data_IF_307290787272
#
_entry.id   IF_307290787272
#
_cell.length_a   1.000
_cell.length_b   1.000
_cell.length_c   1.000
_cell.angle_alpha   90.00
_cell.angle_beta   90.00
_cell.angle_gamma   90.00
#
_symmetry.space_group_name_H-M   'P 1'
#
loop_
_entity.id
_entity.type
_entity.pdbx_description
1 polymer ?
#
# COMPACT_ATOMS: atom_id res chain seq x y z
N UNK A 1 -5.94 -1.03 22.18
CA UNK A 1 -6.17 -2.01 21.15
C UNK A 1 -5.43 -1.26 20.07
N UNK A 2 -5.28 -1.46 18.85
CA UNK A 2 -4.55 -1.14 18.04
C UNK A 2 -5.70 -0.50 17.10
N UNK A 3 -6.20 0.71 16.06
CA UNK A 3 -6.97 0.81 15.21
C UNK A 3 -7.30 -0.12 14.29
N UNK A 4 -6.23 -1.11 13.65
CA UNK A 4 -6.51 -1.97 12.53
C UNK A 4 -7.33 -3.16 13.27
N UNK A 5 -7.35 -3.26 14.15
CA UNK A 5 -8.27 -4.62 14.86
C UNK A 5 -9.73 -4.24 14.97
N UNK A 6 -9.72 -2.84 15.43
CA UNK A 6 -11.07 -2.11 15.60
C UNK A 6 -12.01 -2.27 14.17
N UNK A 7 -10.87 -1.60 13.32
CA UNK A 7 -12.03 -1.65 12.00
C UNK A 7 -11.99 -2.51 11.25
N UNK A 8 -11.37 -3.53 11.35
CA UNK A 8 -11.29 -5.39 10.97
C UNK A 8 -12.76 -5.39 11.55
N UNK A 9 -12.77 -5.32 12.37
CA UNK A 9 -14.10 -6.34 13.40
C UNK A 9 -14.74 -5.80 13.18
N UNK A 10 -14.97 -4.59 12.78
CA UNK A 10 -16.28 -4.04 11.99
C UNK A 10 -16.62 -4.36 10.68
N UNK A 11 -15.68 -4.25 9.98
CA UNK A 11 -15.58 -4.66 8.29
C UNK A 11 -16.30 -6.01 8.17
N UNK A 12 -15.57 -6.94 8.52
CA UNK A 12 -15.91 -8.35 8.92
C UNK A 12 -17.67 -8.28 9.37
N UNK A 13 -17.93 -7.83 10.59
CA UNK A 13 -19.65 -7.74 11.07
C UNK A 13 -21.02 -6.92 10.17
N UNK A 14 -20.04 -6.08 8.59
CA UNK A 14 -20.78 -5.36 7.59
C UNK A 14 -21.69 -4.58 8.93
N UNK A 15 -20.61 -4.06 9.81
CA UNK A 15 -20.49 -2.44 10.32
C UNK A 15 -19.90 -1.52 10.05
N UNK A 16 -19.52 -1.64 8.87
CA UNK A 16 -18.54 -0.38 8.08
C UNK A 16 -19.37 0.68 7.83
N UNK A 17 -18.46 1.63 8.49
CA UNK A 17 -18.72 3.38 8.00
C UNK A 17 -17.20 3.88 7.21
N UNK A 18 -17.44 4.74 6.92
CA UNK A 18 -16.31 5.28 6.35
C UNK A 18 -14.91 6.10 7.02
N UNK A 19 -15.23 6.10 8.62
CA UNK A 19 -14.42 6.49 9.49
C UNK A 19 -13.79 5.05 10.01
N UNK A 20 -13.77 3.85 9.30
CA UNK A 20 -13.84 2.58 9.60
C UNK A 20 -12.49 2.11 8.99
N UNK A 21 -12.68 2.81 7.10
CA UNK A 21 -11.24 2.92 6.60
C UNK A 21 -10.52 3.16 7.10
N UNK A 22 -9.57 1.82 6.67
CA UNK A 22 -7.83 1.49 7.40
C UNK A 22 -6.89 2.47 6.15
N UNK A 23 -5.98 3.38 6.72
CA UNK A 23 -5.03 3.86 5.87
C UNK A 23 -3.76 3.51 6.59
N UNK A 24 -2.90 2.95 5.71
CA UNK A 24 -1.36 2.55 5.57
C UNK A 24 -0.45 3.57 4.96
N UNK A 25 0.60 4.31 5.77
CA UNK A 25 1.69 4.79 5.24
C UNK A 25 3.07 3.08 4.67
N UNK A 26 2.97 2.94 3.26
CA UNK A 26 3.83 2.22 3.27
C UNK A 26 5.58 2.30 3.02
N UNK A 27 6.17 2.36 3.92
CA UNK A 27 7.62 2.79 3.76
C UNK A 27 8.65 1.91 3.56
N UNK A 28 8.18 0.79 3.00
CA UNK A 28 8.85 -0.33 2.49
C UNK A 28 9.77 -0.48 1.36
N UNK A 29 9.59 0.72 0.60
CA UNK A 29 10.13 0.87 -0.68
C UNK A 29 11.74 0.83 -0.45
N UNK A 30 12.70 0.94 0.49
CA UNK A 30 14.03 0.45 0.51
C UNK A 30 14.18 -1.10 -0.18
N UNK A 31 13.22 -2.12 0.00
CA UNK A 31 13.45 -3.27 -0.59
C UNK A 31 13.00 -3.35 -2.29
N UNK A 32 12.71 -2.04 -2.62
CA UNK A 32 12.11 -2.08 -4.73
C UNK A 32 12.85 -1.55 -4.62
N UNK A 33 13.40 0.06 -4.25
CA UNK A 33 13.61 0.76 -5.15
C UNK A 33 15.08 1.61 -4.49
N UNK A 34 15.60 0.12 -3.57
CA UNK A 34 16.50 0.40 -2.65
C UNK A 34 17.56 1.87 -2.41
N UNK A 35 18.70 2.66 -2.63
CA UNK A 35 18.80 3.73 -2.34
C UNK A 35 17.78 4.87 -2.09
N UNK A 36 17.04 4.01 -3.17
CA UNK A 36 16.39 6.31 -4.16
C UNK A 36 15.08 5.96 -2.96
N UNK A 37 14.36 5.03 -2.44
CA UNK A 37 13.65 4.89 -1.44
C UNK A 37 13.05 5.46 -0.35
N UNK A 38 14.28 6.50 -0.06
CA UNK A 38 13.45 7.81 0.70
C UNK A 38 13.42 8.96 0.07
N UNK A 39 14.01 8.79 -1.08
CA UNK A 39 13.60 10.03 -2.16
C UNK A 39 14.27 11.40 -1.52
N UNK A 40 14.08 12.39 -2.98
CA UNK A 40 15.10 13.50 -2.35
C UNK A 40 14.97 13.70 -1.19
N UNK A 41 15.74 14.59 -0.16
CA UNK A 41 15.51 15.81 0.64
C UNK A 41 15.29 17.10 -0.25
N UNK A 42 14.31 17.92 0.40
CA UNK A 42 13.72 19.29 -0.17
C UNK A 42 14.59 19.85 0.35
N UNK A 43 15.38 21.39 -0.28
CA UNK A 43 16.20 21.79 -0.30
C UNK A 43 17.76 21.88 -0.79
N UNK A 44 18.01 20.40 -0.64
CA UNK A 44 19.25 19.89 -0.68
C UNK A 44 19.51 18.74 -2.13
N UNK A 45 20.71 19.17 -2.78
CA UNK A 45 21.06 17.81 -3.92
C UNK A 45 21.23 16.85 -3.38
N UNK A 46 20.36 15.70 -2.56
CA UNK A 46 20.98 14.39 -2.03
C UNK A 46 19.67 13.92 -1.95
N UNK A 47 20.25 12.96 -1.89
CA UNK A 47 18.76 11.84 -1.11
C UNK A 47 18.52 11.68 -0.03
N UNK A 48 17.53 11.55 0.46
CA UNK A 48 17.41 11.28 2.68
C UNK A 48 18.20 10.23 2.88
N UNK A 49 18.85 10.49 4.11
CA UNK A 49 19.17 9.37 4.80
C UNK A 49 18.87 8.43 5.23
N UNK A 50 18.72 7.33 5.87
CA UNK A 50 18.28 6.18 6.19
C UNK A 50 17.13 7.06 7.75
N UNK A 51 18.69 7.56 8.27
CA UNK A 51 18.32 8.40 9.52
C UNK A 51 16.44 9.54 9.28
N UNK A 52 16.94 9.93 8.28
CA UNK A 52 15.97 10.44 8.35
C UNK A 52 14.53 10.28 7.48
N UNK A 53 14.66 8.51 6.57
CA UNK A 53 13.39 8.20 6.42
C UNK A 53 13.00 7.08 7.43
N UNK A 54 13.86 6.66 9.04
CA UNK A 54 13.01 6.69 9.91
C UNK A 54 12.82 7.89 10.66
N UNK A 55 13.28 9.18 11.01
CA UNK A 55 12.23 10.04 11.15
C UNK A 55 10.83 10.45 10.60
N UNK A 56 10.75 9.97 9.40
CA UNK A 56 9.77 10.50 8.69
C UNK A 56 8.63 9.31 9.41
N UNK A 57 8.65 7.64 9.06
CA UNK A 57 7.98 6.84 9.61
C UNK A 57 7.50 7.16 11.24
N UNK A 58 8.65 7.69 11.87
CA UNK A 58 8.54 7.86 13.62
C UNK A 58 7.28 9.27 13.47
N UNK A 59 7.39 10.37 12.54
CA UNK A 59 6.38 11.49 12.87
C UNK A 59 5.10 11.03 12.06
N UNK A 60 4.83 10.22 11.33
CA UNK A 60 3.82 9.39 10.71
C UNK A 60 3.11 8.79 12.12
N UNK A 61 4.08 7.85 12.55
CA UNK A 61 3.08 7.16 13.69
C UNK A 61 2.71 8.02 14.40
N UNK A 62 3.44 8.66 15.41
CA UNK A 62 3.32 9.95 16.29
C UNK A 62 1.80 10.62 15.95
N UNK A 63 1.67 11.28 14.98
CA UNK A 63 0.28 11.66 14.46
C UNK A 63 -1.01 11.02 14.33
N UNK A 64 -0.88 9.50 14.37
CA UNK A 64 -2.34 8.92 14.64
C UNK A 64 -3.31 8.71 13.14
N UNK A 65 -2.40 9.20 12.22
CA UNK A 65 -3.55 9.42 11.22
C UNK A 65 -3.64 8.06 10.27
N UNK A 66 -2.52 7.17 10.74
CA UNK A 66 -2.27 5.85 9.74
C UNK A 66 -2.91 5.18 10.89
N UNK A 67 -3.14 4.23 10.26
CA UNK A 67 -3.86 2.33 10.97
C UNK A 67 -2.89 1.53 11.14
N UNK A 68 -1.70 1.71 10.08
CA UNK A 68 -1.09 1.20 9.63
C UNK A 68 0.78 1.70 9.41
N UNK A 69 1.75 1.49 9.94
CA UNK A 69 2.95 1.64 9.27
C UNK A 69 3.81 0.47 9.06
N UNK A 70 3.70 0.31 7.39
CA UNK A 70 4.45 -0.98 6.78
C UNK A 70 5.82 -0.32 6.58
N UNK A 71 6.82 -1.13 6.70
CA UNK A 71 8.51 -1.16 6.62
C UNK A 71 9.18 -2.58 6.12
N UNK A 72 10.38 -2.06 5.99
CA UNK A 72 11.25 -3.49 5.18
C UNK A 72 11.61 -3.42 6.94
N UNK A 73 11.98 -4.98 7.35
CA UNK A 73 12.47 -5.66 8.17
C UNK A 73 13.27 -4.65 8.94
N UNK A 74 14.34 -4.38 8.86
CA UNK A 74 16.07 -3.01 8.83
C UNK A 74 15.30 -2.24 9.76
N UNK A 75 13.97 -1.25 8.61
CA UNK A 75 13.33 -0.58 9.62
C UNK A 75 12.92 -0.60 10.82
N UNK A 76 12.17 -1.96 10.74
CA UNK A 76 11.11 -2.15 11.75
C UNK A 76 11.91 -2.31 12.99
N UNK A 77 13.06 -3.11 12.67
CA UNK A 77 13.93 -3.34 13.77
C UNK A 77 14.66 -2.06 14.81
N UNK A 78 15.14 -1.30 13.92
CA UNK A 78 15.27 0.18 14.02
C UNK A 78 14.24 0.96 15.18
N UNK A 79 13.19 0.93 14.63
CA UNK A 79 12.12 1.67 15.01
C UNK A 79 11.15 0.82 16.69
N UNK A 80 11.62 -0.50 16.67
CA UNK A 80 11.19 -1.26 17.57
C UNK A 80 12.35 -0.84 18.90
N UNK A 81 13.29 -1.01 18.87
CA UNK A 81 14.21 -0.81 19.22
C UNK A 81 13.95 0.46 20.10
N UNK A 82 13.77 1.78 19.61
CA UNK A 82 13.14 2.84 19.84
C UNK A 82 11.58 2.56 20.66
N UNK A 83 11.60 1.86 20.82
CA UNK A 83 9.96 1.41 21.23
C UNK A 83 9.05 2.22 20.88
N UNK A 84 9.09 2.80 19.15
CA UNK A 84 7.73 3.50 19.09
C UNK A 84 6.14 3.05 19.15
N UNK A 85 6.41 1.78 18.98
CA UNK A 85 5.19 1.04 18.57
C UNK A 85 4.34 0.70 19.80
N UNK A 86 4.82 0.72 20.92
CA UNK A 86 4.79 0.28 22.38
C UNK A 86 3.49 0.64 23.05
N UNK A 87 3.38 2.08 22.89
CA UNK A 87 2.29 2.82 22.79
C UNK A 87 0.89 3.25 21.92
N UNK A 88 1.82 3.13 20.96
CA UNK A 88 0.89 3.49 19.65
C UNK A 88 -0.20 2.92 19.33
N UNK A 89 -1.37 3.31 18.81
CA UNK A 89 -2.42 3.19 18.25
C UNK A 89 -2.23 2.31 16.97
N UNK A 90 -1.14 2.66 16.03
CA UNK A 90 -0.41 2.28 15.10
C UNK A 90 -0.04 0.77 14.82
N UNK A 91 -0.19 -0.16 14.20
CA UNK A 91 0.25 -1.41 13.88
C UNK A 91 1.08 -1.45 13.32
N UNK A 92 2.58 -2.15 13.46
CA UNK A 92 3.68 -2.37 12.77
C UNK A 92 3.24 -3.74 11.37
N UNK A 93 4.05 -2.95 10.68
CA UNK A 93 4.05 -3.87 9.72
C UNK A 93 5.40 -4.09 8.80
N UNK A 94 5.88 -5.42 8.22
CA UNK A 94 7.17 -5.82 7.87
C UNK A 94 6.67 -6.44 6.35
N UNK A 95 7.13 -5.74 5.08
CA UNK A 95 7.57 -6.48 3.45
C UNK A 95 8.01 -7.98 4.18
N UNK A 96 7.73 -9.00 3.39
CA UNK A 96 8.03 -10.42 3.69
C UNK A 96 8.37 -10.93 2.50
N UNK A 97 8.32 -10.30 1.20
CA UNK A 97 9.05 -10.62 -0.07
C UNK A 97 8.72 -9.23 -0.85
N UNK A 98 9.19 -10.08 -2.19
CA UNK A 98 9.18 -8.74 -3.69
C UNK A 98 8.65 -9.36 -4.91
N UNK A 99 8.66 -9.37 -5.74
CA UNK A 99 8.61 -9.58 -7.03
C UNK A 99 9.45 -8.67 -7.99
N UNK A 100 10.13 -9.61 -8.68
CA UNK A 100 11.50 -8.90 -9.85
C UNK A 100 10.98 -7.91 -10.75
N UNK A 101 9.82 -7.50 -11.21
CA UNK A 101 8.95 -6.50 -12.12
C UNK A 101 8.77 -5.32 -11.10
N UNK A 102 8.85 -5.50 -9.73
CA UNK A 102 8.63 -4.59 -8.92
C UNK A 102 10.09 -3.77 -8.27
N UNK A 103 11.22 -4.60 -9.10
CA UNK A 103 12.28 -4.51 -8.24
C UNK A 103 13.03 -3.43 -8.93
N UNK A 104 12.72 -1.89 -8.62
CA UNK A 104 13.35 -1.09 -9.72
C UNK A 104 13.97 -0.27 -8.97
N UNK A 105 15.63 -0.88 -8.75
CA UNK A 105 16.25 -0.47 -8.25
C UNK A 105 16.97 0.92 -9.59
N UNK A 106 17.79 2.07 -9.42
CA UNK A 106 18.60 2.22 -10.72
C UNK A 106 19.22 1.90 -11.48
N UNK A 107 19.26 1.55 -12.92
CA UNK A 107 19.43 0.93 -13.89
C UNK A 107 19.11 -0.79 -14.24
N UNK A 108 18.40 -0.84 -13.35
CA UNK A 108 17.50 -2.57 -13.05
C UNK A 108 16.62 -2.44 -14.44
N UNK A 109 17.04 -3.95 -14.84
CA UNK A 109 15.68 -4.23 -16.10
C UNK A 109 15.00 -4.90 -15.87
N UNK A 110 14.66 -5.57 -14.74
CA UNK A 110 13.67 -6.64 -14.13
C UNK A 110 12.23 -6.37 -14.36
N UNK A 111 12.16 -4.99 -15.13
CA UNK A 111 10.52 -4.70 -15.33
C UNK A 111 10.48 -5.09 -16.65
N UNK A 112 11.29 -5.87 -17.51
CA UNK A 112 11.34 -5.87 -19.06
C UNK A 112 11.14 -7.42 -19.09
N UNK A 113 10.68 -8.31 -17.40
CA UNK A 113 10.97 -10.00 -18.02
C UNK A 113 9.49 -10.36 -17.51
N UNK A 114 9.02 -11.37 -17.24
CA UNK A 114 8.08 -11.71 -16.23
C UNK A 114 8.41 -12.17 -14.71
N UNK A 115 7.50 -11.52 -14.10
CA UNK A 115 7.80 -11.55 -12.49
C UNK A 115 8.27 -13.20 -12.12
N UNK A 116 9.55 -12.94 -10.73
CA UNK A 116 9.80 -14.12 -10.67
C UNK A 116 9.40 -13.69 -8.63
N UNK A 117 9.40 -14.21 -8.10
CA UNK A 117 8.77 -14.37 -6.81
C UNK A 117 10.41 -14.69 -5.80
N UNK A 118 10.59 -14.04 -4.69
CA UNK A 118 11.86 -14.08 -3.95
C UNK A 118 11.83 -13.05 -2.71
N UNK A 119 12.44 -14.07 -1.75
CA UNK A 119 12.67 -13.01 -0.13
C UNK A 119 13.84 -13.21 0.18
N UNK A 120 14.11 -12.06 0.64
CA UNK A 120 15.53 -11.61 1.56
C UNK A 120 14.92 -11.77 2.93
N UNK A 121 13.54 -11.50 3.16
CA UNK A 121 13.55 -11.19 4.88
C UNK A 121 13.06 -12.88 5.24
N UNK A 122 13.31 -13.13 6.43
CA UNK A 122 12.56 -14.15 7.22
C UNK A 122 11.83 -13.62 7.88
N UNK A 123 10.70 -14.99 8.19
CA UNK A 123 9.25 -14.51 8.95
C UNK A 123 9.95 -14.55 10.28
N UNK A 124 10.79 -15.82 10.58
CA UNK A 124 11.32 -15.89 12.22
C UNK A 124 11.87 -15.05 12.94
N UNK A 125 12.40 -13.94 12.19
CA UNK A 125 13.44 -12.63 12.47
C UNK A 125 12.23 -11.26 12.01
N UNK A 126 11.54 -11.43 11.27
CA UNK A 126 10.67 -10.32 11.03
C UNK A 126 9.51 -10.72 12.62
N UNK A 127 9.34 -11.63 12.80
CA UNK A 127 8.21 -11.89 14.12
C UNK A 127 8.37 -11.42 15.39
N UNK A 128 9.87 -11.17 15.54
CA UNK A 128 10.49 -10.33 16.05
C UNK A 128 9.53 -9.09 16.91
N UNK A 129 9.27 -8.43 15.87
CA UNK A 129 8.91 -6.91 15.73
C UNK A 129 7.69 -6.12 15.05
N UNK A 130 7.21 -7.10 14.21
CA UNK A 130 6.26 -7.10 14.12
C UNK A 130 4.97 -8.81 13.69
N UNK A 131 3.44 -8.53 14.32
CA UNK A 131 2.66 -9.45 13.94
C UNK A 131 2.29 -9.73 12.73
N UNK A 132 2.00 -8.75 11.57
CA UNK A 132 1.50 -8.48 10.33
C UNK A 132 2.54 -8.59 9.18
N UNK A 133 2.69 -9.09 8.22
CA UNK A 133 3.22 -9.19 7.00
C UNK A 133 2.60 -8.69 5.94
N UNK A 134 3.31 -8.34 4.47
CA UNK A 134 3.25 -7.95 2.96
C UNK A 134 3.84 -9.01 2.60
N UNK A 135 3.22 -9.99 1.97
CA UNK A 135 3.21 -10.82 1.05
C UNK A 135 3.02 -10.63 -0.64
N UNK A 136 3.99 -10.60 -1.41
CA UNK A 136 3.25 -9.80 -2.86
C UNK A 136 3.34 -11.01 -3.66
N UNK A 137 2.26 -10.77 -4.99
CA UNK A 137 2.61 -11.65 -6.09
C UNK A 137 2.27 -10.89 -7.26
N UNK A 138 2.87 -11.27 -8.05
CA UNK A 138 2.28 -10.59 -9.55
C UNK A 138 2.07 -12.07 -10.56
N UNK A 139 1.01 -11.77 -10.96
CA UNK A 139 0.53 -12.57 -12.20
C UNK A 139 1.12 -12.48 -13.82
N UNK A 140 2.20 -12.99 -14.34
CA UNK A 140 2.52 -12.63 -15.41
C UNK A 140 1.96 -13.23 -16.76
N UNK A 141 1.02 -14.33 -16.73
CA UNK A 141 0.23 -15.02 -17.97
C UNK A 141 0.94 -15.66 -18.34
N UNK A 142 2.23 -15.76 -17.94
CA UNK A 142 2.86 -17.36 -18.27
C UNK A 142 2.99 -18.08 -17.19
N UNK A 143 3.05 -19.46 -17.88
CA UNK A 143 2.41 -20.74 -16.58
C UNK A 143 3.64 -21.05 -16.03
N UNK A 144 4.72 -20.70 -16.38
CA UNK A 144 5.99 -21.24 -15.46
C UNK A 144 6.10 -20.38 -14.38
N UNK A 145 6.30 -18.90 -14.87
CA UNK A 145 6.29 -17.93 -13.97
C UNK A 145 5.12 -17.86 -12.86
N UNK A 146 3.73 -18.24 -13.42
CA UNK A 146 2.51 -17.93 -12.59
C UNK A 146 2.56 -19.27 -11.53
N UNK A 147 3.24 -20.55 -11.87
CA UNK A 147 3.24 -21.76 -10.97
C UNK A 147 4.34 -21.73 -10.36
N UNK A 148 5.32 -20.63 -10.47
CA UNK A 148 6.47 -20.59 -9.75
C UNK A 148 5.87 -19.74 -8.29
N UNK A 149 5.09 -18.45 -8.46
CA UNK A 149 4.35 -17.34 -7.92
C UNK A 149 3.53 -18.09 -6.52
N UNK A 150 2.88 -18.71 -7.36
CA UNK A 150 1.95 -19.69 -6.40
C UNK A 150 2.09 -20.46 -5.72
N UNK A 151 3.17 -21.77 -6.17
CA UNK A 151 4.34 -22.66 -5.14
C UNK A 151 4.52 -21.69 -4.15
N UNK A 152 5.74 -20.91 -4.63
CA UNK A 152 6.02 -19.72 -3.15
C UNK A 152 5.20 -19.00 -2.32
N UNK A 153 3.97 -18.80 -2.75
CA UNK A 153 3.30 -18.40 -1.91
C UNK A 153 2.58 -19.40 -1.22
N UNK A 154 2.17 -20.70 -1.22
CA UNK A 154 1.56 -21.52 -0.95
C UNK A 154 2.89 -22.02 0.21
N UNK A 155 4.28 -21.87 -0.03
CA UNK A 155 5.13 -22.30 0.91
C UNK A 155 5.12 -21.38 2.27
N UNK A 156 5.24 -19.90 1.30
CA UNK A 156 5.11 -18.79 2.63
C UNK A 156 3.62 -18.68 3.31
N UNK A 157 2.74 -19.45 3.20
CA UNK A 157 1.79 -19.21 3.98
C UNK A 157 1.50 -20.13 5.20
N UNK A 158 2.53 -21.85 4.85
CA UNK A 158 2.72 -22.80 5.65
C UNK A 158 3.62 -22.22 6.92
N UNK A 159 4.54 -21.58 6.40
CA UNK A 159 5.79 -21.17 6.98
C UNK A 159 5.70 -20.06 8.03
N UNK A 160 4.13 -18.96 7.71
CA UNK A 160 3.45 -17.59 8.36
C UNK A 160 2.62 -18.45 9.31
N UNK A 161 1.85 -19.26 9.19
CA UNK A 161 1.18 -20.04 9.72
C UNK A 161 1.58 -20.66 11.04
N UNK A 162 2.94 -21.74 10.96
CA UNK A 162 3.57 -21.99 11.85
C UNK A 162 4.35 -21.13 13.11
N UNK A 163 4.91 -20.12 12.35
CA UNK A 163 4.93 -18.80 13.07
C UNK A 163 4.20 -17.77 13.70
N UNK A 164 2.59 -18.06 13.35
CA UNK A 164 1.70 -17.37 13.73
C UNK A 164 1.91 -16.07 13.39
N UNK A 165 2.36 -16.01 12.33
CA UNK A 165 2.80 -14.38 11.21
C UNK A 165 1.19 -14.67 10.76
N UNK A 166 0.90 -13.35 10.70
CA UNK A 166 -0.37 -12.77 10.11
C UNK A 166 -0.09 -11.93 8.56
N UNK A 167 -0.54 -12.03 7.77
CA UNK A 167 -0.19 -11.54 6.74
C UNK A 167 -1.29 -10.63 6.04
N UNK A 168 -0.75 -9.84 4.68
CA UNK A 168 -2.10 -9.45 3.45
C UNK A 168 -1.11 -9.68 2.43
N UNK A 169 -2.10 -9.76 1.48
CA UNK A 169 -1.42 -9.79 0.06
C UNK A 169 -1.73 -8.64 -0.60
N UNK A 170 -0.22 -8.89 -1.55
CA UNK A 170 -0.17 -7.58 -2.74
C UNK A 170 -0.37 -8.25 -3.59
N UNK A 171 -1.15 -7.74 -4.58
CA UNK A 171 -1.16 -8.08 -5.87
C UNK A 171 -0.48 -7.02 -6.86
N UNK A 172 0.25 -7.21 -7.41
CA UNK A 172 0.53 -6.12 -8.54
C UNK A 172 0.11 -6.60 -10.27
N UNK A 173 -0.55 -5.15 -10.40
CA UNK A 173 -0.04 -5.09 -12.31
C UNK A 173 1.06 -5.85 -13.07
N UNK A 174 1.08 -6.45 -13.72
CA UNK A 174 2.25 -6.04 -14.21
C UNK A 174 3.39 -5.64 -14.67
N UNK A 175 4.54 -5.41 -14.14
CA UNK A 175 5.36 -4.15 -15.36
C UNK A 175 5.46 -4.26 -17.04
N UNK A 176 5.90 -5.55 -16.95
CA UNK A 176 5.67 -6.44 -18.39
C UNK A 176 4.74 -6.70 -19.23
N UNK A 177 4.66 -6.20 -20.49
CA UNK A 177 3.15 -6.05 -21.06
C UNK A 177 3.09 -8.00 -21.41
N UNK A 178 2.14 -7.75 -20.82
CA UNK A 178 1.47 -9.36 -20.89
C UNK A 178 0.12 -9.56 -22.25
N UNK A 179 0.12 -8.68 -22.76
CA UNK A 179 -1.19 -8.49 -24.16
C UNK A 179 -2.37 -8.20 -23.61
N UNK A 180 -2.80 -7.89 -22.33
CA UNK A 180 -3.79 -7.57 -21.41
C UNK A 180 -4.03 -6.00 -21.00
N UNK A 181 -4.93 -5.35 -21.29
CA UNK A 181 -4.83 -4.19 -20.81
C UNK A 181 -6.37 -3.37 -20.24
N UNK A 182 -6.51 -2.15 -19.47
CA UNK A 182 -7.96 -1.82 -19.18
C UNK A 182 -8.41 -2.47 -18.44
N UNK A 183 -9.89 -3.15 -19.08
CA UNK A 183 -11.05 -3.92 -18.28
C UNK A 183 -10.68 -5.49 -18.57
N UNK A 184 -9.90 -5.83 -19.43
CA UNK A 184 -9.40 -7.01 -19.56
C UNK A 184 -8.08 -7.72 -18.55
N UNK A 185 -7.33 -6.88 -18.33
CA UNK A 185 -6.24 -6.69 -17.24
C UNK A 185 -7.10 -7.18 -15.92
N UNK A 186 -7.91 -5.61 -15.32
CA UNK A 186 -8.59 -5.98 -14.46
C UNK A 186 -9.26 -7.37 -14.08
N UNK A 187 -10.02 -7.67 -15.09
CA UNK A 187 -10.84 -8.91 -14.88
C UNK A 187 -10.05 -10.15 -14.52
N UNK A 188 -8.49 -10.27 -15.49
CA UNK A 188 -7.34 -11.24 -15.03
C UNK A 188 -7.15 -11.19 -13.76
N UNK A 189 -7.09 -10.23 -13.64
CA UNK A 189 -6.09 -10.15 -12.04
C UNK A 189 -7.21 -10.27 -10.57
N UNK A 190 -8.58 -10.69 -10.98
CA UNK A 190 -9.99 -10.79 -10.24
C UNK A 190 -9.85 -12.24 -10.17
N UNK A 191 -9.84 -12.48 -11.62
CA UNK A 191 -9.99 -14.02 -11.78
C UNK A 191 -8.49 -14.98 -10.75
N UNK A 192 -7.78 -14.22 -10.89
CA UNK A 192 -6.19 -14.99 -10.93
C UNK A 192 -6.15 -14.51 -9.19
N UNK A 193 -6.96 -13.80 -8.46
CA UNK A 193 -7.21 -13.43 -7.03
C UNK A 193 -8.19 -14.66 -6.78
N UNK A 194 -9.10 -14.64 -6.81
CA UNK A 194 -10.28 -15.55 -6.70
C UNK A 194 -10.01 -17.41 -6.81
N UNK A 195 -8.90 -17.18 -7.95
CA UNK A 195 -8.40 -18.60 -8.16
C UNK A 195 -7.61 -19.09 -7.12
N UNK A 196 -6.54 -18.26 -7.07
CA UNK A 196 -5.42 -18.31 -6.06
C UNK A 196 -6.02 -18.79 -4.20
N UNK A 197 -6.75 -17.54 -4.25
CA UNK A 197 -7.56 -17.54 -2.73
C UNK A 197 -8.85 -18.88 -2.42
N UNK A 198 -9.13 -19.66 -3.14
CA UNK A 198 -10.38 -20.51 -3.32
C UNK A 198 -9.63 -21.71 -3.26
N UNK A 199 -7.77 -21.86 -3.16
CA UNK A 199 -7.57 -22.86 -2.30
C UNK A 199 -6.76 -22.74 -1.35
N UNK A 200 -7.10 -21.71 -0.56
CA UNK A 200 -7.05 -20.98 1.20
C UNK A 200 -7.91 -21.13 1.95
N UNK A 201 -8.11 -21.77 2.94
CA UNK A 201 -8.83 -22.19 4.31
C UNK A 201 -8.40 -21.18 4.82
N UNK A 202 -9.74 -20.40 5.79
CA UNK A 202 -9.32 -19.53 7.01
C UNK A 202 -8.37 -19.34 7.91
N UNK A 203 -7.91 -20.08 8.47
CA UNK A 203 -6.62 -20.00 8.96
C UNK A 203 -5.15 -19.98 8.03
N UNK A 204 -5.21 -19.44 6.76
CA UNK A 204 -4.38 -19.02 6.23
C UNK A 204 -4.34 -18.01 5.03
N UNK A 205 -5.80 -17.44 5.40
CA UNK A 205 -6.30 -15.95 4.37
C UNK A 205 -6.09 -14.95 4.89
N UNK A 206 -5.37 -14.30 3.61
CA UNK A 206 -4.66 -12.43 3.93
C UNK A 206 -6.08 -11.87 4.49
N UNK A 207 -5.18 -11.38 5.34
CA UNK A 207 -5.79 -10.01 6.68
C UNK A 207 -6.95 -9.21 6.01
N UNK A 208 -5.81 -8.72 4.42
CA UNK A 208 -6.83 -7.86 3.15
C UNK A 208 -6.21 -8.17 2.18
N UNK A 209 -6.61 -7.27 1.11
CA UNK A 209 -5.82 -7.86 -0.10
C UNK A 209 -5.09 -5.88 0.16
N UNK A 210 -4.27 -6.37 -1.12
CA UNK A 210 -3.51 -4.73 -1.47
C UNK A 210 -3.26 -4.80 -2.90
N UNK A 211 -4.10 -4.42 -3.84
CA UNK A 211 -4.06 -3.89 -5.32
C UNK A 211 -3.70 -2.87 -5.79
N UNK A 212 -3.52 -3.34 -7.23
CA UNK A 212 -3.53 -1.83 -8.09
C UNK A 212 -5.18 -1.13 -8.41
N UNK A 213 -5.56 -0.23 -8.23
CA UNK A 213 -7.15 0.25 -8.68
C UNK A 213 -7.45 0.31 -10.31
N UNK A 214 -7.78 -1.11 -10.70
CA UNK A 214 -7.92 -1.09 -11.92
C UNK A 214 -9.65 -0.67 -12.82
N UNK A 215 -9.79 0.33 -11.81
CA UNK A 215 -11.50 0.80 -12.13
C UNK A 215 -12.62 0.39 -11.47
N UNK A 216 -13.08 1.32 -11.31
CA UNK A 216 -14.66 1.25 -10.83
C UNK A 216 -15.32 -0.26 -11.05
N UNK A 217 -15.17 -0.79 -11.74
CA UNK A 217 -16.39 -2.14 -12.56
C UNK A 217 -15.46 -3.06 -11.49
N UNK A 218 -14.28 -3.13 -12.02
CA UNK A 218 -13.31 -4.08 -11.49
C UNK A 218 -13.12 -4.44 -10.08
N UNK A 219 -13.07 -2.86 -9.33
CA UNK A 219 -13.17 -2.92 -8.13
C UNK A 219 -14.60 -3.08 -7.41
N UNK A 220 -15.58 -3.21 -7.75
CA UNK A 220 -16.76 -3.14 -7.64
C UNK A 220 -17.18 -5.18 -7.24
N UNK A 221 -16.59 -5.67 -8.49
CA UNK A 221 -16.53 -6.98 -8.78
C UNK A 221 -15.39 -7.86 -7.78
N UNK A 222 -15.07 -7.41 -7.51
CA UNK A 222 -13.76 -8.40 -6.45
C UNK A 222 -14.34 -8.05 -4.99
N UNK A 223 -14.68 -6.80 -4.71
CA UNK A 223 -15.28 -6.38 -3.19
C UNK A 223 -16.49 -6.95 -2.96
N UNK A 224 -17.48 -7.15 -3.72
CA UNK A 224 -18.90 -7.88 -4.04
C UNK A 224 -18.38 -9.48 -3.75
N UNK A 225 -17.57 -9.87 -4.30
CA UNK A 225 -17.52 -11.61 -4.10
C UNK A 225 -17.66 -11.91 -2.97
N UNK A 226 -16.98 -11.62 -2.14
CA UNK A 226 -16.87 -12.17 -0.41
C UNK A 226 -16.54 -11.24 0.45
N UNK A 227 -17.89 -9.81 0.66
CA UNK A 227 -17.19 -8.81 1.53
C UNK A 227 -16.67 -8.93 2.76
N UNK A 228 -17.29 -10.27 3.65
CA UNK A 228 -16.93 -10.65 5.26
C UNK A 228 -15.59 -10.86 5.06
N UNK A 229 -15.16 -11.52 4.29
CA UNK A 229 -13.62 -12.47 4.05
C UNK A 229 -12.73 -11.82 2.73
N UNK A 230 -12.90 -11.39 2.03
CA UNK A 230 -12.32 -10.47 1.36
C UNK A 230 -11.87 -9.31 1.10
N UNK A 231 -11.42 -8.48 2.22
CA UNK A 231 -10.87 -7.20 2.26
C UNK A 231 -10.29 -6.82 1.26
N UNK A 232 -10.80 -5.84 0.78
CA UNK A 232 -10.09 -5.64 -0.67
C UNK A 232 -9.39 -3.74 -0.64
N UNK A 233 -9.00 -3.95 -0.62
CA UNK A 233 -7.13 -2.57 -0.60
C UNK A 233 -6.69 -2.47 -1.80
N UNK A 234 -6.34 -1.02 -1.78
CA UNK A 234 -5.44 -0.20 -2.49
C UNK A 234 -4.46 -0.40 -2.60
N UNK A 235 -2.75 -0.25 -3.68
CA UNK A 235 -2.17 0.48 -3.37
C UNK A 235 -2.17 2.02 -4.31
N UNK A 236 -0.79 2.75 -3.81
CA UNK A 236 -1.15 4.05 -4.41
C UNK A 236 -0.34 3.87 -5.59
N UNK A 237 0.52 3.74 -6.17
CA UNK A 237 0.88 3.83 -7.36
C UNK A 237 1.96 4.83 -7.89
N UNK A 238 2.11 5.74 -8.85
CA UNK A 238 3.23 6.75 -9.19
C UNK A 238 2.40 7.92 -7.97
N UNK A 239 3.51 8.82 -8.19
CA UNK A 239 3.28 9.96 -7.13
C UNK A 239 1.76 10.64 -7.70
N UNK A 240 2.02 10.68 -9.50
CA UNK A 240 0.54 12.05 -9.64
C UNK A 240 0.56 13.18 -9.10
N UNK A 241 -0.69 13.62 -9.08
CA UNK A 241 -0.99 15.09 -8.62
C UNK A 241 -1.45 14.89 -7.14
N UNK A 242 -1.49 15.93 -6.55
CA UNK A 242 -2.23 15.62 -4.93
C UNK A 242 -3.68 15.49 -5.50
N UNK A 243 -4.52 15.96 -6.39
CA UNK A 243 -6.02 15.59 -7.02
C UNK A 243 -5.87 13.81 -7.35
N UNK A 244 -4.84 13.55 -7.79
CA UNK A 244 -4.89 12.23 -8.34
C UNK A 244 -4.95 10.78 -7.11
N UNK A 245 -4.25 11.98 -5.83
CA UNK A 245 -4.25 10.94 -4.51
C UNK A 245 -5.82 10.84 -3.95
N UNK A 246 -5.90 11.80 -3.69
CA UNK A 246 -7.75 12.53 -3.06
C UNK A 246 -8.82 11.69 -4.38
N UNK A 247 -8.57 11.25 -5.41
CA UNK A 247 -9.49 11.17 -6.02
C UNK A 247 -9.17 9.30 -5.82
N UNK A 248 -8.03 9.13 -5.99
CA UNK A 248 -7.96 7.29 -5.54
C UNK A 248 -8.60 7.00 -4.69
N UNK A 249 -7.94 7.54 -3.45
CA UNK A 249 -8.62 7.21 -1.91
C UNK A 249 -10.48 7.13 -1.92
N UNK A 250 -10.85 8.27 -2.64
CA UNK A 250 -12.56 8.53 -2.42
C UNK A 250 -13.07 7.54 -3.66
N UNK A 251 -12.54 7.07 -4.80
CA UNK A 251 -13.21 6.27 -5.56
C UNK A 251 -12.98 4.56 -5.07
N UNK A 252 -11.62 4.50 -4.79
CA UNK A 252 -11.73 3.34 -3.64
C UNK A 252 -12.34 2.91 -2.93
N UNK A 253 -12.75 3.92 -1.92
CA UNK A 253 -13.69 3.59 -0.71
C UNK A 253 -15.26 3.60 -1.74
N UNK A 254 -15.46 4.31 -2.19
CA UNK A 254 -16.91 4.69 -2.70
C UNK A 254 -17.36 3.13 -3.70
N UNK A 255 -16.13 2.57 -4.17
CA UNK A 255 -16.36 1.05 -5.37
C UNK A 255 -16.14 0.08 -4.37
N UNK A 256 -16.42 -0.04 -3.13
CA UNK A 256 -15.75 -1.42 -2.17
C UNK A 256 -14.19 -2.01 -1.43
N UNK A 257 -13.27 -0.73 -1.52
CA UNK A 257 -12.32 -0.94 -0.92
C UNK A 257 -12.22 -0.13 0.56
N UNK A 258 -11.72 -1.40 1.55
CA UNK A 258 -11.50 -0.85 2.74
C UNK A 258 -10.19 0.04 3.17
N UNK A 259 -9.54 -0.26 2.78
CA UNK A 259 -7.89 -0.13 2.79
C UNK A 259 -7.21 0.51 1.95
N UNK A 260 -6.57 1.63 2.17
CA UNK A 260 -5.54 2.28 1.25
C UNK A 260 -4.29 2.04 1.98
N UNK A 261 -3.17 1.70 0.73
CA UNK A 261 -1.69 1.37 1.17
C UNK A 261 -1.16 2.34 0.52
N UNK A 262 -0.57 3.25 0.48
CA UNK A 262 0.35 4.65 -0.32
C UNK A 262 1.53 4.72 0.09
N UNK A 263 2.35 4.31 -0.78
CA UNK A 263 3.68 4.70 -0.64
C UNK A 263 4.51 6.12 -0.80
N UNK A 264 4.54 5.85 -1.88
CA UNK A 264 5.40 6.69 -2.90
C UNK A 264 4.59 8.54 -2.92
N UNK A 265 3.07 8.31 -2.81
CA UNK A 265 2.42 9.28 -2.72
C UNK A 265 2.48 10.15 -1.59
N UNK A 266 2.81 9.07 -0.35
CA UNK A 266 2.53 10.14 0.91
C UNK A 266 4.16 10.15 1.67
N UNK A 267 5.27 9.81 1.01
CA UNK A 267 6.40 9.43 1.14
C UNK A 267 7.13 11.00 0.43
N UNK A 268 6.71 11.20 -0.67
CA UNK A 268 7.21 12.55 -1.81
C UNK A 268 6.72 13.40 -1.48
N UNK A 269 5.10 13.67 -0.62
CA UNK A 269 4.30 14.79 -0.09
C UNK A 269 5.29 15.75 0.39
N UNK A 270 5.44 17.45 0.03
CA UNK A 270 5.85 18.22 0.79
C UNK A 270 5.33 18.40 2.01
N UNK A 271 4.08 17.82 3.06
CA UNK A 271 3.43 17.48 4.04
C UNK A 271 2.92 16.64 4.11
N UNK A 272 3.51 15.24 4.33
CA UNK A 272 3.09 14.24 4.35
C UNK A 272 1.70 13.68 5.40
N UNK A 273 2.39 14.64 6.50
CA UNK A 273 1.24 14.38 7.54
C UNK A 273 -0.05 14.79 7.17
N UNK A 274 -0.22 16.14 6.75
CA UNK A 274 -0.96 16.72 6.27
C UNK A 274 -2.13 16.30 5.00
N UNK A 275 -1.32 15.60 4.36
CA UNK A 275 -1.89 14.82 3.27
C UNK A 275 -2.70 13.61 3.65
N UNK A 276 -2.37 13.02 4.59
CA UNK A 276 -2.92 11.50 5.28
C UNK A 276 -4.26 12.38 5.93
N UNK A 277 -4.40 13.64 6.55
CA UNK A 277 -5.03 13.99 7.19
C UNK A 277 -6.06 14.41 6.43
N UNK A 278 -5.83 14.77 5.29
CA UNK A 278 -7.08 15.42 4.12
C UNK A 278 -7.43 14.47 3.38
N UNK A 279 -6.88 13.42 3.44
CA UNK A 279 -6.98 12.22 2.51
C UNK A 279 -8.46 11.44 3.59
N UNK A 280 -8.15 11.75 4.94
CA UNK A 280 -8.99 10.77 5.57
C UNK A 280 -10.17 11.65 5.82
N UNK A 281 -10.37 12.84 5.40
CA UNK A 281 -11.78 14.03 5.84
C UNK A 281 -11.87 13.49 4.09
N UNK A 282 -11.04 13.55 3.22
CA UNK A 282 -11.95 12.54 1.82
C UNK A 282 -12.71 11.79 1.58
N UNK A 283 -12.18 10.64 2.00
CA UNK A 283 -12.94 8.97 3.02
C UNK A 283 -14.41 9.59 3.43
N UNK A 284 -13.78 10.35 4.23
CA UNK A 284 -15.11 10.70 5.89
C UNK A 284 -15.85 11.25 4.71
N UNK A 285 -16.07 11.83 3.21
CA UNK A 285 -16.89 12.50 2.91
C UNK A 285 -17.06 14.16 3.65
N UNK A 286 -15.62 14.57 4.49
CA UNK A 286 -16.25 15.80 4.77
C UNK A 286 -15.78 17.16 3.96
N UNK A 287 -14.62 16.74 3.20
CA UNK A 287 -13.93 16.99 1.57
C UNK A 287 -14.41 16.58 0.56
N UNK A 288 -14.55 17.54 -0.67
CA UNK A 288 -14.82 17.01 -1.61
C UNK A 288 -12.91 16.52 -2.05
N UNK A 289 -12.13 15.60 -3.33
CA UNK A 289 -10.33 15.60 -3.61
C UNK A 289 -10.50 17.10 -3.95
N UNK A 290 -11.55 17.61 -5.18
CA UNK A 290 -11.14 18.95 -5.30
C UNK A 290 -10.77 20.58 -4.52
N UNK A 291 -11.52 19.94 -3.17
CA UNK A 291 -11.30 21.10 -1.88
C UNK A 291 -10.41 20.45 -0.82
N UNK A 292 -9.82 19.21 -1.01
CA UNK A 292 -8.45 18.73 -0.52
C UNK A 292 -7.49 19.29 -0.66
N UNK A 293 -7.20 19.25 -2.28
CA UNK A 293 -5.76 19.87 -2.70
C UNK A 293 -6.23 21.01 -2.78
N UNK A 294 -6.98 22.05 -2.71
CA UNK A 294 -7.14 23.44 -2.21
C UNK A 294 -6.62 23.91 -0.73
N UNK A 295 -7.06 23.06 0.20
CA UNK A 295 -6.38 23.04 1.73
C UNK A 295 -5.13 22.84 1.87
N UNK A 296 -4.95 21.96 1.24
CA UNK A 296 -3.28 21.47 0.74
C UNK A 296 -2.22 22.72 0.66
N UNK A 297 -2.97 23.49 -0.44
CA UNK A 297 -2.04 24.52 -0.54
C UNK A 297 -2.23 25.87 -0.07
N UNK A 298 -3.17 25.32 0.73
CA UNK A 298 -3.09 26.64 1.48
C UNK A 298 -2.53 26.35 2.73
N UNK A 299 -2.28 24.75 3.40
CA UNK A 299 -1.60 24.27 4.26
C UNK A 299 -0.04 24.51 3.75
N UNK A 300 0.45 24.33 3.16
CA UNK A 300 1.22 24.60 1.96
C UNK A 300 2.18 26.00 2.40
N UNK A 301 1.16 27.43 1.61
CA UNK A 301 1.51 29.01 1.68
C UNK A 301 1.80 29.34 3.65
N UNK A 302 0.56 28.50 4.38
CA UNK A 302 0.50 28.88 5.66
C UNK A 302 1.77 28.53 6.58
N UNK A 303 2.93 27.27 6.04
CA UNK A 303 3.88 26.75 6.58
C UNK A 303 5.24 26.91 5.36
N UNK A 304 4.96 27.93 4.63
CA UNK A 304 6.57 28.55 3.71
C UNK A 304 6.83 27.19 3.11
N UNK A 305 5.78 26.48 2.89
CA UNK A 305 6.51 25.53 1.88
C UNK A 305 5.99 25.83 0.07
N UNK A 306 7.36 25.09 -0.85
CA UNK A 306 7.15 24.82 -2.09
C UNK A 306 6.42 24.44 -2.73
N UNK A 307 5.59 24.60 -3.34
CA UNK A 307 4.55 23.57 -3.99
C UNK A 307 5.48 22.60 -5.16
N UNK A 308 5.05 21.17 -5.17
CA UNK A 308 5.89 21.01 -6.36
C UNK A 308 5.31 21.17 -7.96
N UNK A 309 4.17 21.76 -7.65
CA UNK A 309 3.29 22.03 -8.98
C UNK A 309 2.25 22.77 -8.32
N UNK A 310 2.29 24.22 -9.32
CA UNK A 310 1.16 25.21 -8.91
C UNK A 310 -0.46 24.53 -8.49
N UNK A 311 -1.12 25.25 -7.90
CA UNK A 311 -2.32 24.45 -7.64
C UNK A 311 -3.16 24.44 -9.08
N UNK A 312 -3.26 24.96 -10.19
CA UNK A 312 -3.79 25.05 -11.33
C UNK A 312 -3.43 23.53 -12.13
N UNK A 313 -2.49 23.11 -11.65
CA UNK A 313 -1.70 21.90 -12.45
C UNK A 313 -1.90 20.75 -11.37
N UNK A 314 -1.94 21.31 -10.29
CA UNK A 314 -2.37 19.83 -9.00
C UNK A 314 -3.65 19.59 -8.87
N UNK A 315 -4.68 20.51 -9.47
CA UNK A 315 -5.84 20.50 -8.95
C UNK A 315 -6.41 19.28 -10.12
N UNK A 316 -5.67 18.93 -11.56
CA UNK A 316 -5.67 17.82 -12.53
C UNK A 316 -5.92 16.34 -11.83
N UNK A 317 -6.61 15.93 -12.72
CA UNK A 317 -6.71 14.55 -12.86
C UNK A 317 -5.59 13.89 -14.07
N UNK A 318 -4.43 13.47 -13.53
CA UNK A 318 -3.93 12.82 -14.96
C UNK A 318 -3.63 11.71 -14.62
N UNK A 319 -4.14 10.68 -13.90
CA UNK A 319 -4.13 9.38 -13.93
C UNK A 319 -5.43 8.89 -14.78
N UNK A 320 -5.28 8.32 -15.57
CA UNK A 320 -6.76 7.81 -16.53
C UNK A 320 -7.65 7.44 -15.98
N UNK A 321 -7.39 6.18 -15.19
CA UNK A 321 -8.17 5.09 -14.46
C UNK A 321 -9.32 5.60 -13.66
N UNK A 322 -8.80 7.07 -13.31
CA UNK A 322 -9.40 8.22 -12.31
C UNK A 322 -10.68 8.83 -13.46
N UNK A 323 -10.65 9.11 -14.39
CA UNK A 323 -11.47 9.79 -15.12
C UNK A 323 -12.86 9.27 -15.47
#
# INVERSE_FOLDING_TARGET
>A
MKTLETKLAKIKAGKYRSQDFIIADAKDGDMGFGRAAPGPKRGEDRLKTKAEYLAAMTDMTKSGNVDIMLMSASSAEALHKQKLFTKSKVTPAIRLNDTTDIWSQRGGSYKEHASQPFRSARISEAKKFADLGLYSVTYSNDIIHDLRTITAYAAFREEAQKARMRHFLEVFNPAFDIGLRGADLGTYINDSIVRTLGGVTSSEYPTFLKMQYNGPRAMEELSSYDPGHLIVGILGGGRGTTRDTFELASQAEKHGARVALFGRKINFAESPVKLVELMRAVIENDLTAKEAVKAYHDHMAKNRLTPDRPLAEDIEITDAVLK
#
